data_IF_151893694633
#
_entry.id   IF_151893694633
#
_cell.length_a   1.000
_cell.length_b   1.000
_cell.length_c   1.000
_cell.angle_alpha   90.00
_cell.angle_beta   90.00
_cell.angle_gamma   90.00
#
_symmetry.space_group_name_H-M   'P 1'
#
loop_
_entity.id
_entity.type
_entity.pdbx_description
1 polymer ?
#
# COMPACT_ATOMS: atom_id res chain seq x y z
N UNK A 1 -4.96 -8.46 -0.09
CA UNK A 1 -5.79 -8.11 0.69
C UNK A 1 -5.54 -7.42 1.99
N UNK A 2 -5.72 -6.27 2.37
CA UNK A 2 -6.08 -5.42 3.83
C UNK A 2 -7.07 -5.72 4.39
N UNK A 3 -6.67 -6.79 5.86
CA UNK A 3 -7.68 -6.91 6.94
C UNK A 3 -7.73 -5.92 7.67
N UNK A 4 -7.07 -4.98 7.93
CA UNK A 4 -7.05 -3.54 9.06
C UNK A 4 -8.11 -2.40 9.14
N UNK A 5 -7.72 -2.05 9.59
CA UNK A 5 -8.15 -0.60 9.69
C UNK A 5 -8.30 -0.01 8.58
N UNK A 6 -8.68 0.77 7.81
CA UNK A 6 -8.82 1.61 6.64
C UNK A 6 -9.20 3.27 7.40
N UNK A 7 -7.88 3.80 7.47
CA UNK A 7 -7.98 4.84 8.68
C UNK A 7 -8.16 5.93 7.04
N UNK A 8 -8.11 7.49 6.84
CA UNK A 8 -8.12 8.60 6.20
C UNK A 8 -6.76 8.66 5.72
N UNK A 9 -6.08 8.37 6.06
CA UNK A 9 -4.63 8.51 5.95
C UNK A 9 -4.21 7.35 4.83
N UNK A 10 -4.39 6.12 5.13
CA UNK A 10 -4.47 5.26 4.01
C UNK A 10 -4.91 5.59 3.12
N UNK A 11 -6.51 5.76 3.28
CA UNK A 11 -7.21 5.70 1.63
C UNK A 11 -6.28 7.03 0.97
N UNK A 12 -5.44 8.06 1.68
CA UNK A 12 -5.19 8.97 0.70
C UNK A 12 -3.94 8.26 0.38
N UNK A 13 -2.81 7.47 0.81
CA UNK A 13 -2.27 6.82 0.40
C UNK A 13 -2.26 5.85 -0.57
N UNK A 14 -3.30 5.25 0.08
CA UNK A 14 -3.89 4.38 -1.48
C UNK A 14 -3.86 5.37 -3.02
N UNK A 15 -5.21 6.00 -3.23
CA UNK A 15 -5.19 7.14 -3.71
C UNK A 15 -3.78 7.61 -4.45
N UNK A 16 -2.99 7.59 -3.59
CA UNK A 16 -2.08 8.56 -4.54
C UNK A 16 -1.47 7.22 -5.16
N UNK A 17 -1.20 6.09 -4.78
CA UNK A 17 -0.34 5.12 -5.58
C UNK A 17 -1.20 4.71 -6.52
N UNK A 18 -2.52 4.57 -6.17
CA UNK A 18 -3.49 4.19 -7.76
C UNK A 18 -3.34 5.78 -8.76
N UNK A 19 -3.01 6.91 -8.08
CA UNK A 19 -2.79 7.69 -9.03
C UNK A 19 -1.45 7.86 -10.27
N UNK A 20 -0.52 7.20 -9.54
CA UNK A 20 1.07 6.86 -10.04
C UNK A 20 1.11 5.97 -10.65
N UNK A 21 0.35 4.53 -10.12
CA UNK A 21 0.51 3.18 -11.15
C UNK A 21 -0.51 3.01 -11.36
N UNK A 22 -1.41 3.12 -11.18
CA UNK A 22 -2.99 2.43 -11.96
C UNK A 22 -3.75 1.59 -11.43
N UNK A 23 -3.31 0.82 -9.87
CA UNK A 23 -3.48 -0.06 -9.54
C UNK A 23 -3.66 -0.15 -7.64
N UNK A 24 -4.56 -0.55 -7.25
CA UNK A 24 -4.59 -0.69 -5.76
C UNK A 24 -3.50 -1.96 -5.05
N UNK A 25 -2.71 -1.06 -4.20
CA UNK A 25 -1.87 -1.73 -3.63
C UNK A 25 -2.01 -2.80 -2.63
N UNK A 26 -3.38 -2.44 -2.16
CA UNK A 26 -4.01 -3.53 -0.93
C UNK A 26 -4.73 -4.51 -1.29
N UNK A 27 -5.27 -4.20 -3.04
CA UNK A 27 -6.02 -5.40 -4.57
C UNK A 27 -4.99 -6.31 -4.19
N UNK A 28 -3.43 -6.40 -4.26
CA UNK A 28 -2.66 -7.03 -4.41
C UNK A 28 -3.11 -8.59 -3.75
N UNK A 29 -3.27 -9.82 -4.42
CA UNK A 29 -3.53 -10.77 -3.50
C UNK A 29 -1.95 -11.41 -3.23
N UNK A 30 -1.17 -11.03 -3.95
CA UNK A 30 -0.11 -11.87 -2.94
C UNK A 30 0.44 -10.64 -1.87
N UNK A 31 -0.03 -9.70 -1.67
CA UNK A 31 -0.28 -8.69 0.06
C UNK A 31 -1.23 -8.97 0.48
N UNK A 32 -0.68 -9.91 1.86
CA UNK A 32 -1.83 -9.99 2.40
C UNK A 32 -1.21 -9.36 3.83
N UNK A 33 -1.85 -8.17 4.32
CA UNK A 33 -1.14 -6.64 5.26
C UNK A 33 -2.67 -7.36 5.77
N UNK A 34 -2.66 -8.04 7.58
CA UNK A 34 -3.01 -7.87 8.31
C UNK A 34 -3.29 -6.59 9.43
N UNK A 35 -3.78 -6.56 10.40
CA UNK A 35 -4.48 -5.33 11.35
C UNK A 35 -3.45 -4.96 11.78
N UNK A 36 -2.56 -5.74 12.13
CA UNK A 36 -0.86 -5.10 12.79
C UNK A 36 0.41 -4.93 11.69
N UNK A 37 -0.02 -5.16 10.56
CA UNK A 37 0.73 -4.62 9.78
C UNK A 37 0.20 -3.03 9.54
N UNK A 38 -0.66 -2.64 9.34
CA UNK A 38 -1.57 -1.53 9.02
C UNK A 38 0.38 -0.12 8.87
N UNK A 39 1.47 -0.20 10.17
CA UNK A 39 2.34 0.36 9.63
C UNK A 39 3.57 0.22 8.62
N UNK A 40 3.08 -1.25 8.40
CA UNK A 40 4.31 -2.14 7.71
C UNK A 40 3.39 -1.49 6.01
N UNK A 41 2.14 -1.46 5.91
CA UNK A 41 1.30 -1.19 4.75
C UNK A 41 1.58 0.24 4.29
N UNK A 42 1.59 1.09 5.30
CA UNK A 42 1.95 2.46 5.06
C UNK A 42 3.22 2.93 4.78
N UNK A 43 4.04 2.62 5.32
CA UNK A 43 5.21 2.20 4.87
C UNK A 43 5.88 1.86 3.68
N UNK A 44 5.64 1.20 2.69
CA UNK A 44 5.55 0.40 2.02
C UNK A 44 4.99 1.40 0.77
N UNK A 45 3.76 1.52 1.17
CA UNK A 45 2.96 2.43 -0.15
C UNK A 45 4.13 3.76 0.25
N UNK A 46 4.43 4.80 1.11
CA UNK A 46 5.47 5.92 0.79
C UNK A 46 6.83 5.38 0.64
N UNK A 47 7.16 4.11 0.33
CA UNK A 47 8.46 4.09 -0.51
C UNK A 47 8.49 3.63 -1.30
N UNK A 48 7.57 3.04 -1.91
CA UNK A 48 6.90 2.82 -3.03
C UNK A 48 6.46 4.38 -4.04
N UNK A 49 5.84 5.18 -3.57
CA UNK A 49 5.54 6.59 -3.86
C UNK A 49 7.00 7.21 -3.96
N UNK A 50 7.88 7.21 -3.24
CA UNK A 50 9.20 8.00 -3.01
C UNK A 50 10.27 7.38 -3.94
N UNK A 51 10.23 6.06 -4.40
CA UNK A 51 11.25 5.40 -5.00
C UNK A 51 10.34 5.64 -6.23
N UNK A 52 9.26 5.48 -6.79
CA UNK A 52 8.32 5.12 -8.47
C UNK A 52 8.62 3.92 -8.63
N UNK A 53 8.25 2.60 -7.55
CA UNK A 53 8.52 1.64 -7.77
C UNK A 53 7.32 0.68 -7.35
N UNK A 54 6.89 0.08 -8.37
CA UNK A 54 5.23 -0.51 -7.49
C UNK A 54 5.49 -1.53 -6.70
N UNK A 55 4.88 -1.09 -5.46
CA UNK A 55 4.79 -1.90 -4.08
C UNK A 55 4.98 -3.19 -4.19
N UNK A 56 5.26 -4.04 -4.88
CA UNK A 56 5.43 -5.38 -5.33
C UNK A 56 6.63 -5.53 -5.31
N UNK A 57 7.26 -4.56 -5.47
CA UNK A 57 9.14 -4.48 -5.73
C UNK A 57 9.42 -4.05 -4.49
N UNK A 58 8.82 -3.39 -3.25
CA UNK A 58 9.46 -2.78 -2.27
C UNK A 58 8.92 -3.71 -1.19
N UNK A 59 8.01 -4.58 -1.14
CA UNK A 59 7.42 -5.58 -0.15
C UNK A 59 8.73 -6.76 -0.75
N UNK A 60 9.57 -7.21 -0.23
CA UNK A 60 10.84 -8.10 -0.42
C UNK A 60 10.75 -8.87 0.67
#
# INVERSE_FOLDING_TARGET
MYYGKMTDELKELIQQHIDLFGYDPTSDMELEYGEEEYKDLVKDIKKSIKENKPICEIVE
#
